data_IF_608621286622
#
_entry.id   IF_608621286622
#
_cell.length_a   1.000
_cell.length_b   1.000
_cell.length_c   1.000
_cell.angle_alpha   90.00
_cell.angle_beta   90.00
_cell.angle_gamma   90.00
#
_symmetry.space_group_name_H-M   'P 1'
#
loop_
_entity.id
_entity.type
_entity.pdbx_description
1 polymer ?
#
# COMPACT_ATOMS: atom_id res chain seq x y z
N UNK A 1 -13.00 -33.44 30.32
CA UNK A 1 -13.15 -33.92 29.67
C UNK A 1 -12.41 -33.13 28.59
N UNK A 2 -11.36 -33.17 28.20
CA UNK A 2 -10.71 -33.16 26.86
C UNK A 2 -10.37 -31.90 26.28
N UNK A 3 -9.84 -30.51 26.68
CA UNK A 3 -8.43 -30.34 25.83
C UNK A 3 -8.87 -30.14 24.36
N UNK A 4 -8.36 -29.33 23.74
CA UNK A 4 -7.49 -29.03 22.72
C UNK A 4 -6.87 -27.45 22.14
N UNK A 5 -5.82 -27.20 23.11
CA UNK A 5 -5.19 -26.25 22.46
C UNK A 5 -4.57 -26.41 21.41
N UNK A 6 -4.16 -24.92 20.24
CA UNK A 6 -3.70 -25.36 19.00
C UNK A 6 -2.16 -24.50 19.41
N UNK A 7 -1.36 -25.32 19.07
CA UNK A 7 0.09 -24.66 19.02
C UNK A 7 0.13 -23.79 17.75
N UNK A 8 1.62 -22.13 18.33
CA UNK A 8 2.12 -21.52 17.10
C UNK A 8 3.22 -21.59 17.39
N UNK A 9 3.87 -21.58 16.16
CA UNK A 9 5.17 -21.89 16.03
C UNK A 9 6.27 -20.73 16.80
N UNK A 10 6.98 -21.13 17.60
CA UNK A 10 8.37 -20.31 17.84
C UNK A 10 9.47 -20.35 16.51
N UNK A 11 9.13 -19.15 15.68
CA UNK A 11 10.55 -18.88 14.88
C UNK A 11 11.84 -18.43 15.52
N UNK A 12 12.35 -19.77 16.13
CA UNK A 12 13.76 -19.29 16.75
C UNK A 12 14.61 -18.41 15.75
N UNK A 13 14.96 -17.44 16.32
CA UNK A 13 16.21 -16.55 16.01
C UNK A 13 17.32 -16.93 15.98
N UNK A 14 18.09 -18.08 15.23
CA UNK A 14 19.57 -18.06 15.30
C UNK A 14 20.15 -16.67 15.23
N UNK A 15 20.85 -16.60 16.26
CA UNK A 15 21.82 -15.71 16.97
C UNK A 15 23.18 -16.01 16.31
N UNK A 16 23.73 -15.23 15.12
CA UNK A 16 25.00 -15.53 15.47
C UNK A 16 26.06 -14.61 16.20
N UNK A 17 27.09 -15.80 16.47
CA UNK A 17 27.97 -14.99 17.75
C UNK A 17 28.70 -13.84 16.78
N UNK A 18 28.53 -12.39 17.52
CA UNK A 18 29.36 -11.63 17.10
C UNK A 18 30.67 -11.82 17.72
N UNK A 19 31.87 -11.87 17.16
CA UNK A 19 33.36 -12.31 16.91
C UNK A 19 33.58 -11.05 17.63
N UNK A 20 33.89 -10.31 18.88
CA UNK A 20 34.74 -9.26 19.00
C UNK A 20 36.43 -9.18 18.55
N UNK A 21 36.40 -8.75 17.43
CA UNK A 21 37.81 -8.08 16.90
C UNK A 21 38.64 -7.06 17.20
N UNK A 22 39.06 -7.66 18.67
CA UNK A 22 39.76 -6.65 19.67
C UNK A 22 41.28 -6.54 18.89
N UNK A 23 41.42 -5.01 18.28
CA UNK A 23 42.93 -4.85 17.71
C UNK A 23 43.88 -5.08 18.53
N UNK A 24 45.43 -5.48 17.44
CA UNK A 24 46.11 -6.38 17.63
C UNK A 24 47.35 -5.22 19.35
N UNK A 25 47.48 -5.92 20.02
CA UNK A 25 48.41 -5.69 21.31
C UNK A 25 49.57 -4.99 20.49
N UNK A 26 50.43 -4.23 20.38
CA UNK A 26 51.71 -3.50 19.73
C UNK A 26 52.34 -4.35 21.33
N UNK A 27 52.68 -5.08 20.93
CA UNK A 27 54.17 -6.03 21.58
C UNK A 27 55.57 -4.73 21.91
N UNK A 28 56.00 -4.22 23.01
CA UNK A 28 56.82 -3.10 23.51
C UNK A 28 58.22 -4.12 22.67
N UNK A 29 58.91 -4.06 21.65
CA UNK A 29 60.00 -4.51 21.80
C UNK A 29 61.25 -4.53 23.05
N UNK A 30 61.37 -5.38 23.62
CA UNK A 30 62.76 -5.45 24.72
C UNK A 30 63.62 -5.10 24.06
N UNK A 31 64.45 -4.00 24.66
CA UNK A 31 66.02 -4.05 24.59
C UNK A 31 66.77 -4.94 24.93
N UNK A 32 67.38 -5.65 24.26
CA UNK A 32 68.73 -6.41 24.07
C UNK A 32 69.87 -5.48 24.44
N UNK A 33 70.91 -6.12 25.69
CA UNK A 33 71.62 -5.27 26.02
C UNK A 33 73.06 -5.81 25.06
N UNK A 34 74.38 -4.69 25.05
CA UNK A 34 75.66 -5.36 23.95
C UNK A 34 75.94 -6.20 24.45
N UNK A 35 76.71 -6.89 23.63
CA UNK A 35 77.36 -8.28 24.11
C UNK A 35 78.91 -7.92 23.80
N UNK A 36 79.66 -8.15 24.70
CA UNK A 36 81.17 -7.47 23.81
C UNK A 36 81.75 -8.06 23.17
N UNK A 37 82.84 -7.77 22.43
CA UNK A 37 83.32 -8.02 21.48
C UNK A 37 84.55 -8.82 21.38
N UNK A 38 84.49 -10.27 20.44
CA UNK A 38 85.49 -10.93 20.66
C UNK A 38 86.47 -10.57 19.25
N UNK A 39 87.27 -11.03 18.95
CA UNK A 39 88.54 -10.28 18.78
C UNK A 39 88.79 -10.91 17.29
N UNK A 40 88.66 -10.30 15.94
CA UNK A 40 88.64 -10.37 14.59
C UNK A 40 90.31 -10.53 14.35
N UNK A 41 89.76 -12.18 14.41
CA UNK A 41 91.23 -12.89 13.48
C UNK A 41 91.25 -12.62 12.09
N UNK A 42 92.01 -11.61 11.71
CA UNK A 42 92.14 -11.53 10.44
C UNK A 42 92.46 -12.86 9.64
N UNK A 43 91.92 -13.17 8.54
CA UNK A 43 92.24 -14.83 8.08
C UNK A 43 92.93 -13.71 6.61
N UNK A 44 94.02 -13.68 6.11
CA UNK A 44 93.97 -13.17 5.31
C UNK A 44 94.06 -14.78 4.13
N UNK A 45 92.85 -14.25 3.30
CA UNK A 45 93.02 -15.21 1.99
C UNK A 45 93.71 -14.93 1.19
N UNK A 46 94.27 -15.27 1.23
CA UNK A 46 95.59 -15.10 -0.12
C UNK A 46 94.87 -15.81 -1.15
N UNK A 47 94.80 -14.96 -2.65
CA UNK A 47 95.23 -15.34 -3.82
C UNK A 47 94.82 -16.83 -4.58
N UNK A 48 93.39 -15.68 -5.34
CA UNK A 48 93.15 -16.67 -6.85
C UNK A 48 92.33 -15.75 -7.66
N UNK A 49 93.10 -15.03 -8.10
CA UNK A 49 92.63 -13.28 -9.20
C UNK A 49 91.78 -14.02 -10.59
N UNK A 50 91.24 -15.13 -10.90
CA UNK A 50 90.34 -15.22 -11.71
C UNK A 50 88.90 -15.83 -11.99
N UNK A 51 88.48 -16.31 -10.55
CA UNK A 51 87.05 -17.05 -10.53
C UNK A 51 86.02 -15.75 -9.87
N UNK A 52 86.75 -14.74 -9.45
CA UNK A 52 85.69 -13.93 -8.44
C UNK A 52 85.23 -12.88 -9.36
N UNK A 53 85.74 -12.70 -10.40
CA UNK A 53 84.93 -12.21 -11.69
C UNK A 53 83.30 -13.19 -12.31
N UNK A 54 83.68 -14.22 -12.23
CA UNK A 54 82.78 -15.36 -12.72
C UNK A 54 81.31 -15.18 -11.54
N UNK A 55 81.74 -15.44 -10.50
CA UNK A 55 80.57 -15.33 -9.30
C UNK A 55 80.11 -13.97 -9.07
N UNK A 56 80.76 -12.52 -8.98
CA UNK A 56 80.27 -11.34 -9.41
C UNK A 56 79.60 -11.38 -10.29
N UNK A 57 79.83 -12.09 -11.58
CA UNK A 57 78.92 -11.40 -12.72
C UNK A 57 77.67 -12.28 -12.59
N UNK A 58 77.74 -13.46 -11.87
CA UNK A 58 76.30 -14.54 -11.34
C UNK A 58 75.70 -13.68 -10.76
N UNK A 59 76.29 -12.71 -9.87
CA UNK A 59 75.55 -12.34 -8.79
C UNK A 59 74.80 -10.89 -9.28
N UNK A 60 75.34 -10.14 -10.11
CA UNK A 60 74.72 -8.99 -10.77
C UNK A 60 73.65 -9.51 -11.52
N UNK A 61 73.59 -10.81 -12.51
CA UNK A 61 72.66 -11.15 -13.19
C UNK A 61 71.26 -11.36 -12.16
N UNK A 62 71.66 -12.13 -11.01
CA UNK A 62 70.69 -12.42 -10.01
C UNK A 62 69.85 -10.86 -9.62
N UNK A 63 70.67 -10.44 -9.05
CA UNK A 63 70.49 -8.48 -8.34
C UNK A 63 69.58 -8.21 -9.31
N UNK A 64 69.78 -8.53 -10.89
CA UNK A 64 68.80 -7.77 -12.17
C UNK A 64 67.51 -8.46 -12.47
N UNK A 65 67.87 -9.83 -11.91
CA UNK A 65 66.21 -10.21 -12.27
C UNK A 65 65.56 -10.41 -10.74
N UNK A 66 65.99 -9.92 -9.61
CA UNK A 66 65.33 -10.02 -8.20
C UNK A 66 64.90 -8.53 -8.41
N UNK A 67 65.35 -7.71 -9.04
CA UNK A 67 64.84 -6.66 -9.10
C UNK A 67 63.87 -6.03 -10.02
N UNK A 68 64.29 -7.10 -11.04
CA UNK A 68 62.54 -7.00 -12.34
C UNK A 68 61.69 -7.74 -11.51
N UNK A 69 61.94 -8.96 -11.14
CA UNK A 69 61.02 -9.67 -9.90
C UNK A 69 60.05 -8.52 -9.01
N UNK A 70 60.43 -7.36 -8.08
CA UNK A 70 60.10 -6.41 -7.67
C UNK A 70 59.61 -5.51 -7.93
N UNK A 71 59.93 -5.03 -9.05
CA UNK A 71 59.40 -4.06 -10.19
C UNK A 71 58.14 -4.77 -10.68
N UNK A 72 58.08 -5.96 -10.93
CA UNK A 72 56.71 -6.71 -11.75
C UNK A 72 55.47 -6.40 -10.03
N UNK A 73 56.17 -6.91 -9.03
CA UNK A 73 55.30 -7.28 -7.88
C UNK A 73 54.87 -5.52 -7.32
N UNK A 74 55.33 -4.79 -7.82
CA UNK A 74 55.03 -3.19 -7.32
C UNK A 74 54.04 -3.10 -8.37
N UNK A 75 54.13 -3.38 -9.75
CA UNK A 75 53.09 -2.70 -10.95
C UNK A 75 52.02 -3.45 -10.54
N UNK A 76 51.82 -4.57 -9.95
CA UNK A 76 50.94 -5.71 -9.78
C UNK A 76 50.28 -4.98 -8.39
N UNK A 77 50.84 -5.10 -7.45
CA UNK A 77 50.25 -3.96 -6.03
C UNK A 77 49.78 -2.63 -6.90
N UNK A 78 49.97 -2.20 -7.57
CA UNK A 78 49.52 -0.84 -7.66
C UNK A 78 47.92 -1.21 -8.61
N UNK A 79 48.37 -2.09 -9.62
CA UNK A 79 47.26 -2.00 -10.24
C UNK A 79 46.21 -2.90 -9.70
N UNK A 80 46.04 -3.49 -8.60
CA UNK A 80 45.76 -4.14 -7.61
C UNK A 80 44.52 -2.82 -6.18
N UNK A 81 45.36 -1.45 -6.17
CA UNK A 81 45.37 -0.76 -5.48
C UNK A 81 44.17 0.14 -6.22
N UNK A 82 44.37 0.46 -7.99
CA UNK A 82 43.71 1.14 -8.63
C UNK A 82 42.61 0.00 -8.69
N UNK A 83 42.42 -1.21 -8.85
CA UNK A 83 41.09 -1.60 -9.01
C UNK A 83 40.41 -1.71 -8.17
N UNK A 84 40.79 -1.52 -6.62
CA UNK A 84 40.22 -1.64 -5.38
C UNK A 84 39.86 0.02 -5.12
N UNK A 85 40.30 0.78 -5.57
CA UNK A 85 39.67 2.00 -5.47
C UNK A 85 38.62 2.30 -6.40
N UNK A 86 38.66 1.69 -7.84
CA UNK A 86 37.41 1.89 -8.65
C UNK A 86 36.72 0.94 -8.14
N UNK A 87 36.65 0.17 -7.54
CA UNK A 87 35.45 -0.73 -6.51
C UNK A 87 34.92 0.41 -5.56
N UNK A 88 35.60 0.48 -5.04
CA UNK A 88 34.79 1.39 -3.57
C UNK A 88 34.53 2.91 -4.12
N UNK A 89 34.86 3.76 -5.06
CA UNK A 89 34.36 4.60 -5.80
C UNK A 89 32.84 4.12 -6.35
N UNK A 90 33.16 2.98 -6.89
CA UNK A 90 31.44 2.02 -7.25
C UNK A 90 30.38 1.82 -6.95
N UNK A 91 30.87 1.44 -5.22
CA UNK A 91 30.49 1.00 -4.14
C UNK A 91 29.52 2.59 -3.89
N UNK A 92 30.24 3.36 -3.24
CA UNK A 92 29.91 4.80 -2.76
C UNK A 92 28.73 5.42 -3.84
N UNK A 93 29.31 5.21 -5.08
CA UNK A 93 28.38 5.75 -6.14
C UNK A 93 26.53 4.96 -5.79
N UNK A 94 26.68 3.28 -5.54
CA UNK A 94 25.85 3.15 -5.33
C UNK A 94 25.09 3.55 -4.28
N UNK A 95 25.79 3.33 -2.91
CA UNK A 95 25.12 3.92 -1.93
C UNK A 95 24.41 5.10 -1.64
N UNK A 96 25.28 5.91 -2.52
CA UNK A 96 24.74 7.19 -2.75
C UNK A 96 23.08 7.58 -3.53
N UNK A 97 22.73 6.63 -4.55
CA UNK A 97 21.92 5.90 -5.34
C UNK A 97 20.64 5.79 -4.55
N UNK A 98 21.07 4.30 -3.84
CA UNK A 98 19.91 3.95 -2.92
C UNK A 98 19.78 5.03 -2.11
N UNK A 99 20.43 5.52 -0.61
CA UNK A 99 19.97 6.57 -0.25
C UNK A 99 18.53 7.42 -1.27
N UNK A 100 19.50 8.16 -2.49
CA UNK A 100 18.45 9.05 -3.15
C UNK A 100 17.21 8.43 -3.77
N UNK A 101 17.11 7.10 -4.00
CA UNK A 101 15.98 6.19 -4.17
C UNK A 101 15.21 5.94 -2.70
N UNK A 102 15.63 6.15 -1.98
CA UNK A 102 15.04 5.66 -0.76
C UNK A 102 14.34 7.05 -0.05
N UNK A 103 14.92 7.81 -0.11
CA UNK A 103 14.77 9.42 0.29
C UNK A 103 12.94 9.83 -0.85
N UNK A 104 13.40 9.48 -2.04
CA UNK A 104 12.32 9.22 -2.97
C UNK A 104 11.22 8.59 -2.97
N UNK A 105 11.17 7.37 -3.07
CA UNK A 105 10.39 6.26 -1.86
C UNK A 105 9.44 6.88 -0.80
N UNK A 106 10.33 7.02 0.03
CA UNK A 106 9.90 8.00 1.42
C UNK A 106 8.77 9.18 1.28
N UNK A 107 9.14 9.89 0.06
CA UNK A 107 8.77 11.32 -0.16
C UNK A 107 7.49 11.16 -1.40
N UNK A 108 7.33 9.71 -1.66
CA UNK A 108 5.95 9.17 -2.34
C UNK A 108 5.10 8.76 -1.59
N UNK A 109 5.61 7.88 -0.47
CA UNK A 109 4.61 6.98 0.86
C UNK A 109 4.39 8.66 1.23
N UNK A 110 3.91 9.47 1.07
CA UNK A 110 3.52 10.67 1.90
C UNK A 110 2.28 11.02 2.85
N UNK A 111 1.22 10.03 2.74
CA UNK A 111 0.34 9.94 3.74
C UNK A 111 0.54 9.21 4.79
N UNK A 112 0.94 10.42 6.33
CA UNK A 112 0.23 9.76 7.56
C UNK A 112 -0.63 8.64 7.69
N UNK A 113 -0.35 8.11 8.31
CA UNK A 113 -1.86 7.05 8.79
C UNK A 113 -2.89 8.06 9.93
N UNK A 114 -2.74 9.18 10.27
CA UNK A 114 -3.53 10.16 10.84
C UNK A 114 -4.26 10.73 9.53
N UNK A 115 -3.52 10.97 8.36
CA UNK A 115 -4.21 11.27 7.03
C UNK A 115 -5.28 10.78 6.63
N UNK A 116 -4.77 9.55 6.92
CA UNK A 116 -5.61 8.33 6.17
C UNK A 116 -7.30 7.79 6.99
N UNK A 117 -6.43 7.91 8.19
CA UNK A 117 -7.93 8.23 9.13
C UNK A 117 -9.16 9.14 9.04
N UNK A 118 -8.57 10.22 8.87
CA UNK A 118 -9.63 11.86 8.78
C UNK A 118 -10.07 11.36 7.17
N UNK A 119 -9.34 10.82 6.22
CA UNK A 119 -9.93 10.54 4.91
C UNK A 119 -11.28 9.13 5.15
N UNK A 120 -11.07 8.54 5.94
CA UNK A 120 -11.89 6.74 6.37
C UNK A 120 -12.96 7.74 7.11
N UNK A 121 -13.06 8.51 7.88
CA UNK A 121 -14.21 9.33 8.21
C UNK A 121 -15.15 10.08 7.56
N UNK A 122 -14.49 10.50 6.37
CA UNK A 122 -15.11 11.32 5.26
C UNK A 122 -15.45 9.91 4.60
N UNK A 123 -15.76 9.06 4.20
CA UNK A 123 -16.09 8.16 3.08
C UNK A 123 -16.61 6.89 4.49
N UNK A 124 -17.36 6.56 5.35
CA UNK A 124 -17.96 6.23 6.36
C UNK A 124 -19.31 6.60 6.28
N UNK A 125 -20.01 5.34 6.24
CA UNK A 125 -21.98 6.25 6.35
C UNK A 125 -22.50 6.58 7.49
N UNK A 126 -23.01 7.39 7.43
CA UNK A 126 -23.57 8.20 9.16
C UNK A 126 -24.90 7.07 9.78
N UNK A 127 -25.01 6.26 8.61
CA UNK A 127 -26.63 5.22 9.16
C UNK A 127 -25.96 4.06 10.17
N UNK A 128 -24.99 3.68 9.19
CA UNK A 128 -24.30 1.76 9.44
C UNK A 128 -22.72 1.96 9.78
N UNK A 129 -22.24 3.13 9.97
CA UNK A 129 -20.86 3.83 10.70
C UNK A 129 -19.36 3.03 9.99
N UNK A 130 -20.17 2.23 8.70
CA UNK A 130 -18.63 2.02 7.82
C UNK A 130 -18.74 2.61 6.37
N UNK A 131 -17.64 2.15 5.90
CA UNK A 131 -17.00 2.46 4.56
C UNK A 131 -18.47 1.97 2.94
N UNK A 132 -18.79 3.33 2.89
CA UNK A 132 -19.64 3.27 1.43
C UNK A 132 -18.85 2.53 0.32
N UNK A 133 -18.96 1.35 0.66
CA UNK A 133 -18.41 0.53 -0.77
C UNK A 133 -19.54 0.63 -2.09
N UNK A 134 -20.58 1.00 -2.01
CA UNK A 134 -21.53 1.61 -2.99
C UNK A 134 -22.37 2.75 -2.60
N UNK A 135 -22.40 3.94 -2.56
CA UNK A 135 -22.18 5.12 -1.73
C UNK A 135 -23.80 5.81 -2.92
N UNK A 136 -24.47 5.96 -2.25
CA UNK A 136 -26.01 6.44 -3.30
C UNK A 136 -25.68 8.33 -2.37
N UNK A 137 -26.27 9.14 -3.45
CA UNK A 137 -25.96 10.94 -3.02
C UNK A 137 -27.54 11.27 -3.43
N UNK A 138 -28.34 11.66 -2.35
CA UNK A 138 -29.43 12.11 -2.80
C UNK A 138 -28.95 13.74 -3.29
N UNK A 139 -29.84 13.77 -4.31
CA UNK A 139 -29.41 15.24 -5.29
C UNK A 139 -30.27 16.23 -4.68
N UNK A 140 -31.13 16.32 -3.75
CA UNK A 140 -32.17 17.09 -3.38
C UNK A 140 -30.92 17.81 -2.24
N UNK A 141 -30.04 17.67 -0.99
CA UNK A 141 -29.15 18.24 -0.45
C UNK A 141 -27.83 18.13 -0.41
N UNK A 142 -27.29 16.70 -1.43
CA UNK A 142 -25.61 16.42 -1.19
C UNK A 142 -25.44 15.58 -0.51
N UNK A 143 -26.30 14.98 0.97
CA UNK A 143 -25.40 13.74 1.75
C UNK A 143 -25.91 12.44 1.35
N UNK A 144 -25.07 11.82 1.43
CA UNK A 144 -24.45 10.54 0.97
C UNK A 144 -23.99 9.36 1.89
N UNK A 145 -24.61 7.94 1.08
CA UNK A 145 -24.74 6.85 2.40
C UNK A 145 -24.56 5.57 1.76
N UNK A 146 -24.29 4.21 2.28
CA UNK A 146 -24.32 3.31 1.26
C UNK A 146 -25.47 2.90 0.87
N UNK A 147 -26.10 2.51 -0.20
CA UNK A 147 -27.13 2.13 -1.27
C UNK A 147 -27.72 1.25 0.01
N UNK A 148 -27.72 0.59 0.43
CA UNK A 148 -28.31 -0.33 1.08
C UNK A 148 -28.83 0.24 1.92
N UNK A 149 -28.32 1.12 2.79
CA UNK A 149 -29.03 1.82 4.36
C UNK A 149 -29.92 2.52 3.88
N UNK A 150 -29.57 3.88 2.61
CA UNK A 150 -30.95 4.54 1.94
C UNK A 150 -31.98 3.69 1.45
N UNK A 151 -31.83 2.82 0.91
CA UNK A 151 -32.93 1.07 0.46
C UNK A 151 -34.02 1.44 2.06
N UNK A 152 -33.13 0.93 2.74
CA UNK A 152 -33.91 0.73 4.37
C UNK A 152 -34.58 1.43 4.72
N UNK A 153 -33.95 2.66 5.14
CA UNK A 153 -34.41 3.76 5.28
C UNK A 153 -36.06 4.20 4.98
N UNK A 154 -35.80 4.38 2.93
CA UNK A 154 -37.36 4.21 2.21
C UNK A 154 -37.78 3.51 2.87
N UNK A 155 -37.74 2.11 2.79
CA UNK A 155 -38.20 1.11 2.78
C UNK A 155 -39.07 0.72 4.10
N UNK A 156 -38.66 1.09 5.37
CA UNK A 156 -39.19 1.41 6.78
C UNK A 156 -40.14 2.95 6.63
N UNK A 157 -39.70 3.66 5.65
CA UNK A 157 -41.38 4.47 5.44
C UNK A 157 -42.09 4.38 4.82
N UNK A 158 -42.09 3.64 3.32
CA UNK A 158 -42.96 2.94 2.65
C UNK A 158 -43.58 2.32 3.54
N UNK A 159 -43.25 1.15 4.46
CA UNK A 159 -44.02 0.38 5.48
C UNK A 159 -45.26 0.52 5.87
N UNK A 160 -44.43 2.00 6.58
CA UNK A 160 -45.10 3.02 7.52
C UNK A 160 -46.37 3.27 7.00
N UNK A 161 -46.03 3.85 5.60
CA UNK A 161 -47.13 4.19 4.86
C UNK A 161 -48.26 3.33 4.12
N UNK A 162 -47.63 2.53 3.80
CA UNK A 162 -48.95 1.39 3.47
C UNK A 162 -50.04 0.96 4.83
N UNK A 163 -49.36 0.76 5.61
CA UNK A 163 -50.06 0.41 7.14
C UNK A 163 -51.42 1.45 7.24
N UNK A 164 -50.37 2.69 7.22
CA UNK A 164 -51.44 3.74 7.35
C UNK A 164 -52.34 4.47 6.12
N UNK A 165 -52.09 4.05 5.13
CA UNK A 165 -52.69 4.07 3.91
C UNK A 165 -53.09 2.82 3.07
N UNK A 166 -53.66 1.66 3.54
CA UNK A 166 -53.51 0.11 2.48
C UNK A 166 -54.22 0.58 1.18
N UNK A 167 -55.62 1.57 1.12
CA UNK A 167 -55.58 2.29 -0.62
C UNK A 167 -54.98 2.59 -1.26
N UNK A 168 -53.42 2.41 -0.61
CA UNK A 168 -52.39 3.32 -1.76
C UNK A 168 -51.95 1.85 -2.55
N UNK A 169 -51.81 1.04 -1.92
CA UNK A 169 -52.00 -0.63 -2.65
C UNK A 169 -52.73 -0.97 -3.75
N UNK A 170 -54.42 -0.43 -3.68
CA UNK A 170 -55.22 -0.97 -4.37
C UNK A 170 -54.88 -0.10 -5.66
N UNK A 171 -54.92 1.45 -5.54
CA UNK A 171 -54.75 2.43 -6.53
C UNK A 171 -56.20 2.75 -6.63
N UNK A 172 -56.17 3.59 -7.75
CA UNK A 172 -57.50 3.99 -8.45
C UNK A 172 -58.46 3.39 -8.58
N UNK A 173 -59.53 3.03 -8.33
CA UNK A 173 -60.69 1.85 -9.01
C UNK A 173 -61.02 2.49 -10.32
N UNK A 174 -61.07 2.48 -11.33
CA UNK A 174 -61.37 2.81 -12.57
C UNK A 174 -62.26 1.96 -13.19
N UNK A 175 -63.86 1.99 -12.75
CA UNK A 175 -64.60 1.19 -13.91
C UNK A 175 -64.04 0.77 -15.21
N UNK A 176 -64.04 -0.70 -15.15
CA UNK A 176 -63.93 -1.24 -16.96
C UNK A 176 -63.73 -1.10 -17.68
N UNK A 177 -65.17 -0.67 -17.98
CA UNK A 177 -66.08 0.70 -19.16
C UNK A 177 -65.05 1.70 -19.70
N UNK A 178 -64.37 2.27 -18.53
CA UNK A 178 -63.64 3.84 -18.86
C UNK A 178 -62.46 3.14 -19.22
N UNK A 179 -61.75 1.90 -19.00
CA UNK A 179 -60.24 1.74 -19.43
C UNK A 179 -60.32 1.11 -21.14
N UNK A 180 -61.69 0.39 -21.61
CA UNK A 180 -61.79 -0.02 -22.37
C UNK A 180 -61.86 1.14 -23.82
N UNK A 181 -62.37 2.86 -23.33
CA UNK A 181 -62.95 3.60 -23.66
C UNK A 181 -61.74 5.00 -23.68
N UNK A 182 -60.71 4.80 -23.23
CA UNK A 182 -59.82 5.59 -22.93
C UNK A 182 -59.26 6.49 -24.09
N UNK A 183 -59.17 6.23 -25.58
CA UNK A 183 -59.37 7.10 -26.93
C UNK A 183 -60.15 8.02 -26.54
N UNK A 184 -61.38 8.17 -26.29
CA UNK A 184 -62.53 9.21 -26.28
C UNK A 184 -61.96 10.30 -25.29
N UNK A 185 -61.91 11.33 -25.90
CA UNK A 185 -61.23 12.43 -24.90
C UNK A 185 -62.18 12.63 -23.96
N UNK A 186 -63.42 12.64 -23.29
CA UNK A 186 -64.69 12.43 -22.23
C UNK A 186 -64.22 11.79 -21.25
N UNK A 187 -63.89 10.15 -21.13
CA UNK A 187 -63.83 9.51 -20.66
C UNK A 187 -61.89 9.52 -20.11
N UNK A 188 -61.32 9.96 -21.10
CA UNK A 188 -59.85 10.42 -20.63
C UNK A 188 -59.93 11.44 -19.01
N UNK A 189 -60.64 12.41 -19.62
CA UNK A 189 -60.69 13.14 -18.83
C UNK A 189 -61.65 12.55 -17.35
N UNK A 190 -62.29 12.03 -17.62
CA UNK A 190 -62.84 11.63 -16.17
C UNK A 190 -62.28 10.62 -15.49
N UNK A 191 -61.65 9.45 -16.28
CA UNK A 191 -60.51 9.30 -15.82
C UNK A 191 -59.66 9.88 -14.77
N UNK A 192 -59.06 10.70 -15.93
CA UNK A 192 -58.06 11.59 -14.96
C UNK A 192 -58.19 12.58 -13.47
N UNK A 193 -59.72 12.67 -13.72
CA UNK A 193 -60.80 13.28 -12.13
C UNK A 193 -60.85 12.07 -11.00
N UNK A 194 -60.67 10.90 -11.52
CA UNK A 194 -60.91 9.72 -10.76
C UNK A 194 -59.72 9.20 -9.99
N UNK A 195 -58.54 9.35 -10.90
CA UNK A 195 -56.82 9.55 -10.42
C UNK A 195 -56.88 10.72 -9.76
N UNK A 196 -57.26 11.55 -10.02
CA UNK A 196 -57.01 13.02 -9.28
C UNK A 196 -57.52 12.98 -7.97
N UNK A 197 -58.69 12.46 -7.52
CA UNK A 197 -59.71 12.42 -6.45
C UNK A 197 -58.76 11.27 -5.21
N UNK A 198 -58.52 10.70 -5.96
CA UNK A 198 -57.57 9.35 -5.43
C UNK A 198 -56.43 9.70 -4.46
N UNK A 199 -55.52 10.58 -5.68
CA UNK A 199 -54.13 10.89 -5.00
C UNK A 199 -54.41 12.10 -3.93
N UNK A 200 -55.66 12.88 -4.10
CA UNK A 200 -55.92 14.00 -3.02
C UNK A 200 -56.52 13.57 -1.55
N UNK A 201 -56.83 11.73 -1.76
CA UNK A 201 -57.65 10.99 -0.31
C UNK A 201 -56.27 10.52 0.02
N UNK A 202 -55.58 9.84 -0.35
CA UNK A 202 -54.53 8.87 -0.42
C UNK A 202 -52.51 9.40 -0.88
N UNK A 203 -52.66 10.17 0.20
CA UNK A 203 -50.42 10.73 -0.03
C UNK A 203 -50.14 9.83 -0.27
N UNK A 204 -48.85 10.51 -1.35
CA UNK A 204 -47.73 9.59 -1.42
C UNK A 204 -47.00 9.51 -0.15
N UNK A 205 -46.00 8.62 -0.35
CA UNK A 205 -44.91 8.12 0.80
C UNK A 205 -44.06 9.45 0.45
N UNK A 206 -43.81 10.49 1.49
CA UNK A 206 -42.88 11.02 2.02
C UNK A 206 -41.17 10.79 2.33
N UNK A 207 -40.38 10.40 1.30
CA UNK A 207 -38.71 10.17 1.74
C UNK A 207 -38.04 11.05 2.40
N UNK A 208 -37.40 11.01 3.32
CA UNK A 208 -36.29 12.10 3.86
C UNK A 208 -34.84 11.83 4.21
N UNK A 209 -34.22 12.52 3.89
CA UNK A 209 -32.72 12.45 4.09
C UNK A 209 -32.56 11.73 5.35
N UNK A 210 -32.12 10.58 5.88
CA UNK A 210 -31.50 10.42 7.61
C UNK A 210 -30.75 11.94 7.88
N UNK A 211 -29.76 12.63 7.66
CA UNK A 211 -29.04 13.49 8.46
C UNK A 211 -29.74 14.51 8.35
N UNK A 212 -30.14 15.58 6.96
CA UNK A 212 -30.97 17.21 7.51
C UNK A 212 -32.56 16.50 7.15
N UNK A 213 -32.80 15.82 7.08
CA UNK A 213 -34.36 15.71 6.80
C UNK A 213 -35.03 16.04 5.91
N UNK A 214 -34.23 16.88 4.97
CA UNK A 214 -34.78 17.15 3.66
C UNK A 214 -35.51 16.06 2.60
N UNK A 215 -36.50 16.68 2.22
CA UNK A 215 -38.04 15.88 1.14
C UNK A 215 -36.79 15.17 0.33
N UNK A 216 -36.56 13.89 -0.16
CA UNK A 216 -36.22 13.18 -1.32
C UNK A 216 -37.42 13.23 -2.40
N UNK A 217 -37.09 13.73 -3.41
CA UNK A 217 -38.12 13.80 -4.77
C UNK A 217 -37.54 12.52 -5.83
N UNK A 218 -36.59 12.59 -5.83
CA UNK A 218 -35.95 12.11 -7.08
C UNK A 218 -34.82 10.91 -6.46
N UNK A 219 -34.76 9.67 -7.60
CA UNK A 219 -33.72 8.50 -7.21
C UNK A 219 -32.29 9.08 -7.13
N UNK A 220 -31.85 8.57 -5.88
CA UNK A 220 -30.27 8.42 -5.69
C UNK A 220 -29.73 8.20 -6.43
N UNK A 221 -28.22 9.08 -6.38
CA UNK A 221 -27.14 8.49 -7.75
C UNK A 221 -25.82 8.28 -7.28
N UNK A 222 -25.69 7.26 -7.70
CA UNK A 222 -24.29 6.74 -7.49
C UNK A 222 -23.37 7.88 -7.98
N UNK A 223 -22.22 7.93 -7.27
CA UNK A 223 -21.17 9.09 -7.25
C UNK A 223 -19.74 7.88 -7.64
N UNK A 224 -19.46 7.65 -8.59
CA UNK A 224 -18.69 6.26 -8.71
C UNK A 224 -17.18 7.00 -8.73
N UNK A 225 -17.35 8.35 -8.56
CA UNK A 225 -15.39 8.93 -8.12
C UNK A 225 -15.48 8.45 -6.56
N UNK A 226 -16.20 8.66 -5.96
CA UNK A 226 -16.27 8.84 -4.92
C UNK A 226 -16.03 7.17 -4.24
N UNK A 227 -16.54 5.73 -5.15
CA UNK A 227 -16.45 4.54 -4.85
C UNK A 227 -15.49 4.26 -5.69
N UNK A 228 -14.38 5.01 -6.49
CA UNK A 228 -12.85 4.59 -6.49
C UNK A 228 -12.50 5.41 -5.41
N UNK A 229 -12.48 6.44 -4.75
CA UNK A 229 -11.78 7.28 -3.22
C UNK A 229 -11.92 6.15 -2.50
N UNK A 230 -13.11 5.57 -2.65
CA UNK A 230 -13.39 4.66 -0.99
C UNK A 230 -12.31 2.93 -1.43
N UNK A 231 -12.35 2.82 -2.38
CA UNK A 231 -11.60 1.68 -2.76
C UNK A 231 -9.94 2.12 -2.91
N UNK A 232 -9.98 3.12 -2.77
CA UNK A 232 -8.26 3.60 -2.91
C UNK A 232 -8.32 3.45 -1.50
N UNK A 233 -8.80 4.25 -0.47
CA UNK A 233 -8.47 4.86 0.76
C UNK A 233 -8.10 2.96 1.37
N UNK A 234 -9.16 2.34 1.14
CA UNK A 234 -9.02 0.99 1.65
C UNK A 234 -7.83 -0.13 1.53
N UNK A 235 -7.66 0.01 0.63
CA UNK A 235 -6.07 -0.01 0.06
C UNK A 235 -5.20 0.42 0.90
N UNK A 236 -4.64 1.45 0.85
CA UNK A 236 -3.83 2.36 1.74
C UNK A 236 -4.44 2.41 3.03
N UNK A 237 -5.14 1.65 3.67
CA UNK A 237 -4.98 1.28 5.16
C UNK A 237 -4.57 -0.34 5.65
N UNK A 238 -4.72 -0.96 4.40
CA UNK A 238 -4.28 -2.45 4.25
C UNK A 238 -5.28 -3.45 4.63
N UNK A 239 -6.95 -2.82 4.70
CA UNK A 239 -8.05 -3.42 4.48
C UNK A 239 -7.91 -3.72 3.25
N UNK A 240 -8.15 -5.30 2.72
CA UNK A 240 -8.61 -5.91 1.86
C UNK A 240 -9.24 -5.69 1.03
N UNK A 241 -9.02 -5.57 -0.72
CA UNK A 241 -10.00 -5.04 -1.86
C UNK A 241 -11.34 -5.65 -1.61
N UNK A 242 -11.73 -6.25 -0.68
CA UNK A 242 -13.06 -7.18 -0.59
C UNK A 242 -14.14 -6.14 -0.19
N UNK A 243 -14.56 -5.27 -0.86
CA UNK A 243 -16.17 -5.45 -0.52
C UNK A 243 -17.16 -6.26 -0.44
N UNK A 244 -17.92 -6.15 0.61
CA UNK A 244 -18.73 -7.13 1.17
C UNK A 244 -19.39 -7.71 0.13
N UNK A 245 -19.30 -9.13 -0.45
CA UNK A 245 -19.99 -9.65 -1.59
C UNK A 245 -21.64 -9.11 -1.95
N UNK A 246 -21.32 -8.35 -2.61
CA UNK A 246 -22.54 -7.98 -3.42
C UNK A 246 -24.07 -9.43 -3.82
N UNK A 247 -24.61 -9.49 -2.81
CA UNK A 247 -25.70 -10.39 -2.81
C UNK A 247 -26.40 -9.84 -4.16
N UNK A 248 -26.21 -10.03 -5.49
CA UNK A 248 -27.04 -10.17 -6.16
C UNK A 248 -28.45 -10.01 -6.42
N UNK A 249 -29.59 -9.91 -5.98
CA UNK A 249 -30.63 -9.98 -6.08
C UNK A 249 -30.72 -9.67 -7.38
N UNK A 250 -30.67 -10.16 -8.64
CA UNK A 250 -31.15 -9.82 -10.02
C UNK A 250 -32.44 -9.57 -10.00
N UNK A 251 -33.23 -8.88 -9.53
CA UNK A 251 -34.55 -8.49 -9.76
C UNK A 251 -34.25 -7.69 -10.88
N UNK A 252 -35.46 -7.50 -11.97
CA UNK A 252 -35.70 -6.80 -13.00
C UNK A 252 -35.90 -5.80 -12.55
N UNK A 253 -34.76 -4.35 -12.37
CA UNK A 253 -35.24 -2.79 -12.12
C UNK A 253 -34.14 -2.20 -11.25
N UNK A 254 -34.36 -1.39 -11.56
CA UNK A 254 -33.30 -0.31 -10.59
C UNK A 254 -33.60 -0.49 -8.87
N UNK A 255 -32.59 -0.52 -7.94
CA UNK A 255 -33.12 -1.02 -6.72
C UNK A 255 -34.04 0.17 -5.71
N UNK A 256 -34.12 1.29 -6.81
CA UNK A 256 -34.80 2.39 -6.27
C UNK A 256 -36.29 1.97 -6.94
N UNK A 257 -36.51 1.18 -8.13
CA UNK A 257 -38.27 1.34 -8.33
C UNK A 257 -39.13 1.14 -7.82
N UNK A 258 -40.35 1.98 -7.63
CA UNK A 258 -41.52 2.42 -6.57
C UNK A 258 -41.59 2.78 -5.53
N UNK A 259 -39.87 3.14 -5.15
CA UNK A 259 -40.16 4.51 -3.92
C UNK A 259 -40.41 5.92 -5.29
N UNK A 260 -40.05 6.40 -5.64
CA UNK A 260 -40.07 7.47 -6.57
C UNK A 260 -41.09 7.26 -8.36
N UNK A 261 -41.71 8.35 -8.16
CA UNK A 261 -42.08 8.22 -9.83
C UNK A 261 -41.84 8.02 -10.97
#
# INVERSE_FOLDING_TARGET
MASLAKPSLALALAQVPVTDNKPPRTRKRAKCAPRPPTPIDIIVLSSDDDTESSEMARLRKENEALKMERDNFRAARDTAEASKNTAEASKNKAEAKVVELNNSLKRKAIYSPSDLSDLEESISCEICTLKMWNPATLTGCGHTFCEKCLHEWFNATYTRHVQTYPAFLAGPQIPEQYMRHLNDPHVAAMVAEIRANFVRRVPRPVYTCPTCRVAVRTRPVTVYTLKAVVRKVARLMGDGEGSPRRIVNRAVGSIWAGFFP
#
